data_IF_975006485399
#
_entry.id   IF_975006485399
#
_cell.length_a   1.000
_cell.length_b   1.000
_cell.length_c   1.000
_cell.angle_alpha   90.00
_cell.angle_beta   90.00
_cell.angle_gamma   90.00
#
_symmetry.space_group_name_H-M   'P 1'
#
loop_
_entity.id
_entity.type
_entity.pdbx_description
1 polymer ?
#
# COMPACT_ATOMS: atom_id res chain seq x y z
N UNK A 1 10.06 -8.51 5.91
CA UNK A 1 10.41 -7.40 6.90
C UNK A 1 9.67 -6.06 6.36
N UNK A 2 9.01 -5.34 7.42
CA UNK A 2 7.85 -4.31 6.62
C UNK A 2 8.56 -2.59 6.85
N UNK A 3 8.40 -2.01 6.09
CA UNK A 3 9.33 -0.38 5.93
C UNK A 3 8.20 0.49 5.13
N UNK A 4 7.38 1.16 6.51
CA UNK A 4 7.03 2.69 6.02
C UNK A 4 7.90 3.72 5.87
N UNK A 5 8.30 4.54 5.14
CA UNK A 5 8.82 5.68 4.88
C UNK A 5 8.14 6.58 4.89
N UNK A 6 7.84 8.23 5.79
CA UNK A 6 7.27 9.08 5.81
C UNK A 6 7.95 10.09 5.72
N UNK A 7 8.15 11.03 4.12
CA UNK A 7 8.24 12.32 4.37
C UNK A 7 7.12 13.40 4.63
N UNK A 8 7.23 14.10 5.71
CA UNK A 8 6.27 14.77 6.21
C UNK A 8 6.80 16.17 6.33
N UNK A 9 5.86 16.90 5.43
CA UNK A 9 6.22 18.28 4.93
C UNK A 9 7.94 18.36 4.90
N UNK A 10 8.36 18.13 4.09
CA UNK A 10 9.51 17.95 3.74
C UNK A 10 9.84 18.78 2.29
N UNK A 11 9.27 18.69 1.94
CA UNK A 11 8.76 19.49 -0.09
C UNK A 11 7.95 20.01 0.17
N UNK A 12 7.44 21.61 -0.38
CA UNK A 12 6.88 22.39 -0.30
C UNK A 12 5.66 21.69 -1.31
N UNK A 13 5.71 20.88 -2.36
CA UNK A 13 4.62 21.06 -2.98
C UNK A 13 4.00 19.47 -2.80
N UNK A 14 4.72 18.27 -1.86
CA UNK A 14 4.07 17.93 -1.76
C UNK A 14 4.08 17.55 -0.19
N UNK A 15 3.30 17.40 0.44
CA UNK A 15 3.18 17.67 2.17
C UNK A 15 3.28 16.63 2.71
N UNK A 16 3.12 15.26 1.96
CA UNK A 16 3.48 13.76 2.59
C UNK A 16 3.61 13.64 1.55
N UNK A 17 4.56 12.56 1.41
CA UNK A 17 5.23 12.02 0.79
C UNK A 17 5.18 10.14 1.48
N UNK A 18 4.54 9.24 1.17
CA UNK A 18 4.27 7.61 1.66
C UNK A 18 5.41 6.74 0.71
N UNK A 19 6.15 6.17 1.59
CA UNK A 19 6.61 4.70 0.62
C UNK A 19 6.73 3.53 1.57
N UNK A 20 5.79 2.47 1.01
CA UNK A 20 5.75 1.55 1.89
C UNK A 20 6.47 0.23 1.07
N UNK A 21 7.08 -0.43 1.02
CA UNK A 21 7.65 -1.70 1.04
C UNK A 21 7.52 -2.91 1.85
N UNK A 22 6.92 -4.26 1.56
CA UNK A 22 6.74 -5.06 2.43
C UNK A 22 7.59 -6.32 1.48
N UNK A 23 8.58 -6.79 2.42
CA UNK A 23 9.08 -7.46 2.13
C UNK A 23 9.04 -9.04 2.80
N UNK A 24 8.44 -9.63 1.26
CA UNK A 24 7.65 -10.81 0.95
C UNK A 24 7.31 -11.81 -0.15
N UNK A 25 6.99 -13.00 -0.51
CA UNK A 25 7.44 -13.74 -1.66
C UNK A 25 7.32 -13.20 -3.16
N UNK A 26 8.07 -13.03 -3.58
CA UNK A 26 7.88 -12.42 -5.14
C UNK A 26 6.31 -13.20 -5.81
N UNK A 27 6.23 -14.69 -5.71
CA UNK A 27 5.26 -15.26 -6.23
C UNK A 27 3.77 -14.89 -5.38
N UNK A 28 3.79 -14.07 -4.53
CA UNK A 28 2.51 -13.77 -3.85
C UNK A 28 1.18 -13.28 -4.67
N UNK A 29 0.15 -14.14 -4.87
CA UNK A 29 -0.90 -13.41 -5.91
C UNK A 29 -1.44 -12.28 -5.03
N UNK A 30 -1.44 -10.94 -5.44
CA UNK A 30 -2.57 -9.87 -5.20
C UNK A 30 -3.16 -9.49 -6.28
N UNK A 31 -4.77 -8.73 -6.27
CA UNK A 31 -5.19 -8.64 -7.17
C UNK A 31 -4.64 -6.83 -7.72
N UNK A 32 -4.75 -6.31 -8.91
CA UNK A 32 -4.29 -5.26 -8.98
C UNK A 32 -5.29 -3.80 -8.44
N UNK A 33 -4.45 -2.54 -8.19
CA UNK A 33 -4.87 -1.58 -7.43
C UNK A 33 -6.14 -1.46 -7.75
N UNK A 34 -7.16 -1.32 -7.08
CA UNK A 34 -8.33 -0.82 -7.42
C UNK A 34 -9.47 -0.38 -5.94
N UNK A 35 -10.21 0.08 -6.50
CA UNK A 35 -11.33 0.48 -4.97
C UNK A 35 -11.86 -1.19 -4.76
N UNK A 36 -12.23 -1.15 -3.38
CA UNK A 36 -12.61 -2.56 -2.81
C UNK A 36 -13.83 -2.34 -2.81
N UNK A 37 -14.66 -3.91 -3.08
CA UNK A 37 -16.17 -3.56 -3.65
C UNK A 37 -16.43 -3.67 -1.53
N UNK A 38 -15.94 -4.08 -0.73
CA UNK A 38 -16.49 -4.19 0.36
C UNK A 38 -16.33 -3.00 1.37
N UNK A 39 -15.20 -1.91 1.10
CA UNK A 39 -14.88 -0.85 1.83
C UNK A 39 -14.24 0.42 1.09
N UNK A 40 -14.28 1.32 1.59
CA UNK A 40 -14.10 2.15 1.13
C UNK A 40 -12.32 2.97 1.07
N UNK A 41 -11.58 1.64 0.24
CA UNK A 41 -10.26 1.33 0.34
C UNK A 41 -9.61 1.26 -0.75
N UNK A 42 -8.64 2.34 -1.69
CA UNK A 42 -8.10 2.35 -2.98
C UNK A 42 -6.64 1.53 -2.60
N UNK A 43 -6.57 0.12 -3.19
CA UNK A 43 -5.60 -0.78 -2.58
C UNK A 43 -5.54 -2.07 -3.48
N UNK A 44 -4.17 -2.37 -3.98
CA UNK A 44 -3.94 -4.05 -4.55
C UNK A 44 -4.53 -4.96 -3.26
N UNK A 45 -5.39 -6.02 -3.42
CA UNK A 45 -5.89 -7.30 -2.20
C UNK A 45 -5.01 -8.34 -2.42
N UNK A 46 -4.45 -8.50 -1.05
CA UNK A 46 -3.51 -9.70 -1.33
C UNK A 46 -4.43 -10.88 -1.38
N UNK A 47 -4.71 -11.77 -2.75
CA UNK A 47 -5.70 -12.67 -2.46
C UNK A 47 -5.88 -13.79 -1.78
N UNK A 48 -4.61 -14.04 -0.74
CA UNK A 48 -4.47 -14.99 -0.01
C UNK A 48 -4.97 -14.76 1.33
N UNK A 49 -4.85 -13.70 1.99
CA UNK A 49 -4.92 -13.58 3.20
C UNK A 49 -5.66 -11.61 3.52
N UNK A 50 -6.36 -11.30 2.39
CA UNK A 50 -6.85 -10.24 2.36
C UNK A 50 -6.98 -8.86 2.61
N UNK A 51 -5.18 -8.98 2.84
CA UNK A 51 -4.89 -7.34 3.40
C UNK A 51 -4.07 -6.71 2.02
N UNK A 52 -3.38 -5.62 2.52
CA UNK A 52 -2.56 -5.01 1.48
C UNK A 52 -1.27 -4.26 2.19
N UNK A 53 -0.60 -3.76 1.33
CA UNK A 53 0.58 -3.32 1.40
C UNK A 53 0.56 -1.68 1.68
N UNK A 54 -0.06 -0.95 0.89
CA UNK A 54 -0.34 -0.14 1.30
C UNK A 54 -1.68 0.45 0.84
N UNK A 55 -2.49 0.99 1.02
CA UNK A 55 -4.22 1.41 0.65
C UNK A 55 -4.23 2.72 1.31
N UNK A 56 -5.31 3.69 0.69
CA UNK A 56 -5.29 5.21 1.59
C UNK A 56 -7.41 4.83 1.04
#
# INVERSE_FOLDING_TARGET
>A
MCIVAIAWQLFDELPLVLLSNRDEFLARPTEQLHQWPDQPIYAGRDSQSGGTWLGI
#
